data_IF_565082322072
#
_entry.id   IF_565082322072
#
_cell.length_a   1.000
_cell.length_b   1.000
_cell.length_c   1.000
_cell.angle_alpha   90.00
_cell.angle_beta   90.00
_cell.angle_gamma   90.00
#
_symmetry.space_group_name_H-M   'P 1'
#
loop_
_entity.id
_entity.type
_entity.pdbx_description
1 polymer ?
#
# COMPACT_ATOMS: atom_id res chain seq x y z
N UNK A 1 -10.98 33.33 7.98
CA UNK A 1 -11.10 33.29 9.32
C UNK A 1 -12.92 33.41 9.07
N UNK A 2 -13.11 32.53 9.77
CA UNK A 2 -15.03 32.55 9.92
C UNK A 2 -15.60 33.72 10.00
N UNK A 3 -16.38 34.35 9.51
CA UNK A 3 -16.99 36.38 9.57
C UNK A 3 -18.37 35.74 9.85
N UNK A 4 -18.80 35.95 10.94
CA UNK A 4 -20.08 35.55 11.42
C UNK A 4 -20.88 37.05 11.42
N UNK A 5 -22.31 37.04 11.21
CA UNK A 5 -22.45 38.68 11.55
C UNK A 5 -24.33 38.51 11.47
N UNK A 6 -25.06 38.78 12.72
CA UNK A 6 -26.30 38.53 12.98
C UNK A 6 -27.06 40.17 12.85
N UNK A 7 -27.90 40.80 11.65
CA UNK A 7 -28.24 41.66 12.09
C UNK A 7 -29.71 41.90 11.90
N UNK A 8 -29.94 43.07 12.51
CA UNK A 8 -31.53 43.24 12.64
C UNK A 8 -31.45 44.25 11.50
N UNK A 9 -32.78 43.99 10.62
CA UNK A 9 -33.16 44.71 8.85
C UNK A 9 -33.87 45.39 9.75
N UNK A 10 -34.04 47.20 9.53
CA UNK A 10 -34.95 48.34 10.29
C UNK A 10 -36.23 48.43 9.16
N UNK A 11 -36.33 47.96 7.92
CA UNK A 11 -37.72 47.83 7.19
C UNK A 11 -38.60 47.02 7.38
N UNK A 12 -37.96 45.60 7.63
CA UNK A 12 -38.68 44.33 8.17
C UNK A 12 -38.72 44.37 9.48
N UNK A 13 -37.91 44.81 10.65
CA UNK A 13 -38.16 44.74 12.09
C UNK A 13 -37.73 43.04 11.95
N UNK A 14 -37.30 42.55 11.16
CA UNK A 14 -36.87 41.34 11.55
C UNK A 14 -35.18 41.01 11.14
N UNK A 15 -34.72 39.83 11.78
CA UNK A 15 -33.44 39.23 11.77
C UNK A 15 -32.42 38.50 10.62
N UNK A 16 -31.54 38.96 9.72
CA UNK A 16 -30.70 38.44 9.09
C UNK A 16 -29.77 37.79 9.54
N UNK A 17 -29.39 36.39 9.26
CA UNK A 17 -27.83 35.79 9.20
C UNK A 17 -27.29 35.78 8.15
N UNK A 18 -25.75 36.31 8.12
CA UNK A 18 -25.07 35.82 6.74
C UNK A 18 -24.03 35.05 7.49
N UNK A 19 -23.57 34.20 6.65
CA UNK A 19 -23.05 32.96 6.95
C UNK A 19 -21.82 32.64 6.12
N UNK A 20 -20.45 32.87 6.22
CA UNK A 20 -19.50 32.89 5.15
C UNK A 20 -18.66 31.64 6.01
N UNK A 21 -18.18 31.12 4.99
CA UNK A 21 -17.41 29.27 5.27
C UNK A 21 -16.05 29.88 3.96
N UNK A 22 -15.58 28.80 4.46
CA UNK A 22 -14.36 28.69 3.26
C UNK A 22 -14.61 26.80 2.97
N UNK A 23 -14.57 26.53 1.83
CA UNK A 23 -15.33 25.31 1.04
C UNK A 23 -13.80 24.43 1.57
N UNK A 24 -13.90 23.37 0.86
CA UNK A 24 -12.71 22.20 0.61
C UNK A 24 -11.45 22.34 -0.08
N UNK A 25 -12.34 22.96 -1.13
CA UNK A 25 -11.41 23.52 -1.95
C UNK A 25 -10.75 25.04 -1.80
N UNK A 26 -10.98 25.74 -0.36
CA UNK A 26 -10.14 26.65 -0.70
C UNK A 26 -11.02 27.47 -1.19
N UNK A 27 -12.03 27.51 -1.43
CA UNK A 27 -13.19 29.07 -2.26
C UNK A 27 -13.69 29.51 -0.75
N UNK A 28 -13.68 31.08 -0.62
CA UNK A 28 -14.74 31.26 0.25
C UNK A 28 -15.92 31.21 -0.24
N UNK A 29 -17.17 30.77 0.39
CA UNK A 29 -18.59 31.07 -0.12
C UNK A 29 -19.53 31.42 1.04
N UNK A 30 -20.41 32.30 0.84
CA UNK A 30 -21.83 32.83 1.67
C UNK A 30 -23.04 32.23 1.34
N UNK A 31 -23.87 31.81 2.60
CA UNK A 31 -24.63 31.91 2.84
C UNK A 31 -25.39 32.48 3.59
N UNK A 32 -27.05 33.31 3.49
CA UNK A 32 -27.95 33.38 4.33
C UNK A 32 -29.18 33.56 4.04
N UNK A 33 -29.70 33.88 5.45
CA UNK A 33 -31.45 33.76 5.70
C UNK A 33 -31.64 35.02 6.55
N UNK A 34 -32.66 34.90 5.96
CA UNK A 34 -33.78 36.60 6.38
C UNK A 34 -34.90 35.95 6.99
N UNK A 35 -35.58 37.05 8.16
CA UNK A 35 -36.91 36.84 8.13
C UNK A 35 -37.01 36.07 9.53
N UNK A 36 -36.17 35.70 10.41
CA UNK A 36 -35.94 35.42 11.85
C UNK A 36 -36.73 36.54 12.63
N UNK A 37 -37.88 36.23 13.63
CA UNK A 37 -38.31 37.20 14.06
C UNK A 37 -37.48 37.58 15.71
N UNK A 38 -36.70 36.85 16.32
CA UNK A 38 -35.85 36.88 17.24
C UNK A 38 -34.47 36.72 16.82
N UNK A 39 -33.58 37.65 17.45
CA UNK A 39 -32.06 37.36 17.63
C UNK A 39 -32.06 35.74 17.79
N UNK A 40 -32.11 35.50 18.67
CA UNK A 40 -32.10 33.98 19.36
C UNK A 40 -32.22 33.26 18.57
N UNK A 41 -33.61 32.80 17.31
CA UNK A 41 -33.49 32.12 16.38
C UNK A 41 -32.82 32.23 15.23
N UNK A 42 -31.98 33.36 14.82
CA UNK A 42 -31.17 33.45 13.76
C UNK A 42 -29.73 32.98 14.19
N UNK A 43 -28.99 33.38 15.86
CA UNK A 43 -28.34 32.22 16.02
C UNK A 43 -28.51 31.38 16.31
N UNK A 44 -29.13 30.71 16.17
CA UNK A 44 -29.86 29.31 16.34
C UNK A 44 -29.21 28.53 14.92
N UNK A 45 -29.99 29.23 14.01
CA UNK A 45 -30.07 28.83 12.32
C UNK A 45 -28.08 28.79 12.10
N UNK A 46 -27.65 30.22 12.77
CA UNK A 46 -25.84 29.93 12.46
C UNK A 46 -25.50 28.91 12.72
N UNK A 47 -25.43 28.57 13.88
CA UNK A 47 -25.04 27.52 15.31
C UNK A 47 -25.25 26.28 14.29
N UNK A 48 -26.71 25.82 13.71
CA UNK A 48 -26.82 24.51 12.33
C UNK A 48 -26.22 24.91 11.58
N UNK A 49 -25.97 25.97 11.05
CA UNK A 49 -24.95 25.85 9.54
C UNK A 49 -23.70 25.69 9.78
N UNK A 50 -23.14 25.81 10.90
CA UNK A 50 -21.63 25.96 11.20
C UNK A 50 -21.40 24.10 11.38
N UNK A 51 -22.71 23.18 12.17
CA UNK A 51 -22.33 22.34 12.16
C UNK A 51 -22.59 21.53 10.99
N UNK A 52 -23.45 22.33 10.16
CA UNK A 52 -23.52 21.50 8.60
C UNK A 52 -22.37 21.42 8.37
N UNK A 53 -21.64 22.75 7.71
CA UNK A 53 -20.37 22.93 7.23
C UNK A 53 -19.30 22.25 7.69
N UNK A 54 -19.17 22.03 9.24
CA UNK A 54 -18.01 21.05 9.75
C UNK A 54 -18.98 19.59 9.71
N UNK A 55 -20.00 19.55 9.00
CA UNK A 55 -19.99 17.85 8.95
C UNK A 55 -20.54 17.46 7.43
N UNK A 56 -20.69 18.07 6.18
CA UNK A 56 -20.78 18.17 5.30
C UNK A 56 -19.53 18.34 4.26
N UNK A 57 -18.94 16.90 4.23
CA UNK A 57 -18.29 16.80 3.07
C UNK A 57 -19.01 16.70 1.77
N UNK A 58 -19.65 17.53 1.02
CA UNK A 58 -20.40 17.35 0.20
C UNK A 58 -19.48 16.73 -1.42
N UNK A 59 -18.42 16.71 -1.16
CA UNK A 59 -17.31 15.86 -2.08
C UNK A 59 -17.79 14.50 -2.29
N UNK A 60 -17.82 14.22 -3.48
CA UNK A 60 -17.87 12.31 -3.73
C UNK A 60 -16.42 11.68 -3.10
N UNK A 61 -16.68 10.67 -3.12
CA UNK A 61 -15.28 9.56 -2.49
C UNK A 61 -14.41 9.48 -3.48
N UNK A 62 -15.11 9.16 -4.60
CA UNK A 62 -13.71 9.47 -6.10
C UNK A 62 -13.54 10.62 -6.29
N UNK A 63 -13.63 12.25 -5.54
CA UNK A 63 -12.77 13.92 -5.58
C UNK A 63 -11.97 13.25 -4.47
N UNK A 64 -12.60 12.71 -3.25
CA UNK A 64 -11.95 12.56 -2.21
C UNK A 64 -10.41 11.71 -3.00
N UNK A 65 -10.87 10.83 -3.41
CA UNK A 65 -9.60 9.41 -3.18
C UNK A 65 -8.67 10.90 -4.53
N UNK A 66 -8.96 11.54 -5.66
CA UNK A 66 -8.17 12.18 -6.00
C UNK A 66 -7.31 13.42 -5.69
N UNK A 67 -7.43 14.14 -4.32
CA UNK A 67 -7.40 14.73 -3.68
C UNK A 67 -6.53 13.90 -2.42
N UNK A 68 -6.59 12.62 -1.97
CA UNK A 68 -5.69 11.77 -1.59
C UNK A 68 -4.68 10.98 -2.57
N UNK A 69 -4.94 10.63 -2.98
CA UNK A 69 -3.78 10.72 -4.34
C UNK A 69 -2.88 11.63 -4.39
N UNK A 70 -3.35 13.01 -4.91
CA UNK A 70 -2.33 14.30 -4.63
C UNK A 70 -1.16 14.49 -3.67
N UNK A 71 -2.03 14.55 -2.55
CA UNK A 71 -1.49 14.54 -1.30
C UNK A 71 -0.74 13.65 -0.19
N UNK A 72 -0.64 11.95 -1.50
CA UNK A 72 0.01 11.06 -0.62
C UNK A 72 1.05 10.16 -1.59
N UNK A 73 0.70 10.63 -2.65
CA UNK A 73 1.78 9.82 -3.79
C UNK A 73 3.26 9.64 -3.26
N UNK A 74 3.31 11.56 -3.77
CA UNK A 74 4.76 11.69 -3.12
C UNK A 74 5.41 11.61 -2.23
N UNK A 75 4.61 10.74 -0.92
CA UNK A 75 5.18 10.40 0.30
C UNK A 75 5.56 9.09 0.10
N UNK A 76 4.65 8.14 -0.43
CA UNK A 76 4.64 6.65 -0.73
C UNK A 76 5.23 6.30 -1.82
N UNK A 77 6.40 5.42 -1.30
CA UNK A 77 7.16 4.78 -2.06
C UNK A 77 5.83 4.00 -3.62
N UNK A 78 6.78 4.26 -4.35
CA UNK A 78 6.05 3.74 -6.14
C UNK A 78 5.52 2.45 -5.75
N UNK A 79 6.24 1.03 -5.54
CA UNK A 79 5.45 -0.28 -5.17
C UNK A 79 4.19 0.07 -4.48
N UNK A 80 4.41 0.47 -3.61
CA UNK A 80 3.41 0.80 -2.03
C UNK A 80 1.80 1.60 -3.01
N UNK A 81 2.47 2.25 -3.55
CA UNK A 81 1.22 3.34 -4.19
C UNK A 81 0.55 2.75 -5.06
N UNK A 82 0.84 1.71 -6.32
CA UNK A 82 0.92 0.75 -7.05
C UNK A 82 -0.24 -0.11 -6.69
N UNK A 83 0.05 -0.84 -5.94
CA UNK A 83 -0.55 -1.66 -4.94
C UNK A 83 -2.19 -1.06 -4.30
N UNK A 84 -1.52 0.14 -3.44
CA UNK A 84 -2.96 1.06 -3.42
C UNK A 84 -3.83 1.25 -4.04
N UNK A 85 -3.44 1.93 -5.08
CA UNK A 85 -3.61 2.85 -6.52
C UNK A 85 -4.87 1.79 -7.06
N UNK A 86 -4.27 0.62 -7.45
CA UNK A 86 -4.93 -0.84 -8.00
C UNK A 86 -6.11 -1.29 -6.83
N UNK A 87 -5.54 -1.21 -5.50
CA UNK A 87 -7.24 -1.52 -4.64
C UNK A 87 -8.19 -0.72 -4.66
N UNK A 88 -7.62 0.62 -4.70
CA UNK A 88 -8.81 1.98 -4.74
C UNK A 88 -9.22 1.81 -6.11
N UNK A 89 -9.11 1.49 -7.43
CA UNK A 89 -9.51 1.30 -8.50
C UNK A 89 -10.74 0.18 -8.44
N UNK A 90 -10.20 -0.89 -8.39
CA UNK A 90 -10.70 -2.09 -8.52
C UNK A 90 -11.60 -2.71 -6.94
N UNK A 91 -11.92 -1.90 -5.82
CA UNK A 91 -12.20 -2.65 -4.75
C UNK A 91 -13.24 -1.42 -3.94
N UNK A 92 -12.80 -0.22 -4.18
CA UNK A 92 -13.59 1.14 -3.26
C UNK A 92 -14.37 1.73 -4.34
N UNK A 93 -13.77 2.11 -5.75
CA UNK A 93 -14.53 3.38 -6.55
C UNK A 93 -15.78 2.58 -6.85
N UNK A 94 -15.66 1.44 -7.26
CA UNK A 94 -17.01 0.83 -7.69
C UNK A 94 -18.16 0.64 -6.89
N UNK A 95 -18.00 0.69 -5.56
CA UNK A 95 -19.10 0.75 -4.19
C UNK A 95 -19.09 2.46 -3.90
N UNK A 96 -17.95 3.14 -3.66
CA UNK A 96 -17.97 4.23 -3.05
C UNK A 96 -17.57 5.35 -3.98
N UNK A 97 -17.33 5.40 -5.21
CA UNK A 97 -16.73 6.41 -6.04
C UNK A 97 -18.09 7.81 -5.98
N UNK A 98 -18.81 7.76 -6.23
CA UNK A 98 -19.92 8.20 -6.53
C UNK A 98 -20.95 8.79 -5.45
N UNK A 99 -20.88 8.22 -4.40
CA UNK A 99 -21.56 8.83 -3.54
C UNK A 99 -20.33 9.36 -2.45
N UNK A 100 -21.20 10.61 -1.97
CA UNK A 100 -20.78 11.52 -1.17
C UNK A 100 -20.23 11.04 0.12
N UNK A 101 -19.20 11.96 0.56
CA UNK A 101 -18.61 11.19 1.70
C UNK A 101 -19.09 11.27 3.61
N UNK A 102 -19.98 12.18 3.47
CA UNK A 102 -20.45 12.26 4.50
C UNK A 102 -21.73 11.51 4.57
N UNK A 103 -22.67 10.92 3.23
CA UNK A 103 -23.58 9.76 3.04
C UNK A 103 -23.27 8.26 3.38
N UNK A 104 -21.89 8.19 3.19
CA UNK A 104 -21.28 6.72 3.66
C UNK A 104 -21.54 6.72 4.85
N UNK A 105 -22.36 5.35 5.46
CA UNK A 105 -22.95 4.80 6.92
C UNK A 105 -21.93 3.64 6.99
N UNK A 106 -21.62 3.62 8.22
CA UNK A 106 -21.60 2.13 8.57
C UNK A 106 -21.85 1.14 7.95
N UNK A 107 -23.28 0.77 7.73
CA UNK A 107 -24.16 0.15 7.41
C UNK A 107 -23.66 -0.41 5.75
N UNK A 108 -22.99 0.44 5.26
CA UNK A 108 -22.58 0.44 3.94
C UNK A 108 -21.19 -0.18 3.60
N UNK A 109 -20.40 0.09 4.95
CA UNK A 109 -18.93 -0.50 4.96
C UNK A 109 -19.15 -1.63 5.57
N UNK A 110 -20.36 -2.11 6.22
CA UNK A 110 -20.55 -4.05 6.17
C UNK A 110 -21.17 -4.29 5.19
N UNK A 111 -21.93 -3.91 3.91
CA UNK A 111 -22.06 -4.25 3.08
C UNK A 111 -21.31 -4.77 2.22
N UNK A 112 -20.46 -3.36 2.02
CA UNK A 112 -18.92 -3.81 1.14
C UNK A 112 -18.01 -5.25 1.75
N UNK A 113 -17.75 -5.29 3.23
CA UNK A 113 -17.28 -6.63 3.77
C UNK A 113 -17.93 -7.15 3.23
N UNK A 114 -19.38 -7.79 3.17
CA UNK A 114 -20.02 -9.04 3.09
C UNK A 114 -19.76 -9.52 1.58
N UNK A 115 -19.77 -8.15 1.28
CA UNK A 115 -19.41 -8.22 -0.70
C UNK A 115 -17.60 -9.15 -0.65
N UNK A 116 -16.70 -8.34 -0.15
CA UNK A 116 -15.73 -8.96 -0.07
C UNK A 116 -15.13 -9.89 0.62
N UNK A 117 -15.97 -10.54 1.50
CA UNK A 117 -15.95 -11.92 1.91
C UNK A 117 -16.49 -13.05 1.40
N UNK A 118 -17.99 -12.74 0.66
CA UNK A 118 -18.47 -13.27 -0.08
C UNK A 118 -17.86 -13.76 -1.84
N UNK A 119 -16.54 -12.91 -1.65
CA UNK A 119 -15.97 -13.05 -3.53
C UNK A 119 -15.09 -13.91 -3.62
N UNK A 120 -15.58 -14.96 -4.79
CA UNK A 120 -15.00 -15.61 -5.26
C UNK A 120 -14.42 -15.57 -6.82
N UNK A 121 -13.80 -16.13 -6.69
CA UNK A 121 -12.54 -15.81 -8.11
C UNK A 121 -13.11 -17.01 -9.18
N UNK A 122 -13.22 -16.98 -10.43
CA UNK A 122 -13.37 -17.55 -11.10
C UNK A 122 -13.25 -19.73 -10.99
N UNK A 123 -11.95 -19.97 -10.05
CA UNK A 123 -11.85 -21.13 -9.63
C UNK A 123 -12.55 -20.94 -8.29
N UNK A 124 -13.34 -20.48 -7.47
CA UNK A 124 -14.21 -20.50 -6.92
C UNK A 124 -13.44 -20.12 -5.54
N UNK A 125 -11.92 -19.71 -5.41
CA UNK A 125 -11.54 -19.11 -4.34
C UNK A 125 -11.70 -17.99 -3.64
N UNK A 126 -11.60 -17.51 -2.30
CA UNK A 126 -12.02 -16.63 -1.84
C UNK A 126 -10.90 -15.79 -1.16
N UNK A 127 -10.91 -14.49 -1.19
CA UNK A 127 -10.24 -13.71 -0.60
C UNK A 127 -9.33 -14.40 0.70
N UNK A 128 -8.28 -14.16 1.11
CA UNK A 128 -7.60 -15.00 2.01
C UNK A 128 -7.35 -13.38 3.56
N UNK A 129 -8.15 -13.98 4.54
CA UNK A 129 -8.05 -12.98 5.86
C UNK A 129 -6.99 -11.81 5.74
N UNK A 130 -6.00 -12.25 5.36
CA UNK A 130 -5.09 -11.00 5.46
C UNK A 130 -5.23 -10.20 4.40
N UNK A 131 -5.95 -10.46 3.19
CA UNK A 131 -5.86 -9.52 1.93
C UNK A 131 -7.61 -8.81 2.43
N UNK A 132 -8.29 -9.68 3.18
CA UNK A 132 -9.71 -8.85 3.52
C UNK A 132 -9.56 -7.88 4.63
N UNK A 133 -7.97 -7.86 5.46
CA UNK A 133 -7.59 -6.70 6.46
C UNK A 133 -6.75 -6.39 5.69
N UNK A 134 -6.49 -5.82 4.67
CA UNK A 134 -5.56 -4.86 3.82
C UNK A 134 -6.37 -3.86 3.01
N UNK A 135 -7.64 -4.75 2.45
CA UNK A 135 -8.45 -4.08 1.57
C UNK A 135 -9.17 -3.20 2.90
N UNK A 136 -9.71 -3.35 4.19
CA UNK A 136 -10.30 -2.83 5.22
C UNK A 136 -9.18 -1.40 5.71
N UNK A 137 -8.17 -2.00 5.45
CA UNK A 137 -6.74 -0.66 6.69
C UNK A 137 -6.81 0.19 5.19
N UNK A 138 -7.00 0.08 4.63
CA UNK A 138 -6.68 1.02 3.02
C UNK A 138 -7.98 1.83 2.90
N UNK A 139 -9.49 1.69 3.26
CA UNK A 139 -10.36 2.33 3.02
C UNK A 139 -10.38 2.89 4.29
N UNK A 140 -10.00 2.25 5.86
CA UNK A 140 -10.02 3.01 7.22
C UNK A 140 -9.01 4.44 7.01
N UNK A 141 -7.70 4.33 6.36
CA UNK A 141 -6.56 4.98 6.17
C UNK A 141 -7.28 6.37 4.74
N UNK A 142 -8.05 5.89 3.87
CA UNK A 142 -8.17 7.08 3.41
C UNK A 142 -9.53 7.78 4.00
N UNK A 143 -10.59 7.73 4.91
CA UNK A 143 -11.53 8.17 5.78
C UNK A 143 -10.75 8.88 7.20
N UNK A 144 -9.56 8.25 7.50
CA UNK A 144 -8.75 9.27 8.29
C UNK A 144 -8.36 10.31 7.89
N UNK A 145 -7.47 10.19 6.68
CA UNK A 145 -7.58 11.19 5.78
C UNK A 145 -8.22 12.54 5.57
N UNK A 146 -9.45 11.90 5.74
CA UNK A 146 -10.69 12.90 5.21
C UNK A 146 -11.20 13.26 7.02
N UNK A 147 -10.89 12.38 7.80
CA UNK A 147 -11.31 13.21 9.13
C UNK A 147 -9.79 14.20 9.53
N UNK A 148 -8.71 13.76 9.39
CA UNK A 148 -7.56 14.79 9.78
C UNK A 148 -7.61 16.21 9.08
N UNK A 149 -7.50 15.81 7.76
CA UNK A 149 -7.50 16.71 6.79
C UNK A 149 -8.80 17.75 6.35
N UNK A 150 -9.94 17.05 6.04
CA UNK A 150 -10.88 17.29 5.44
C UNK A 150 -12.26 17.16 5.73
N UNK A 151 -12.02 17.89 7.15
CA UNK A 151 -13.57 18.28 8.10
C UNK A 151 -15.08 16.77 7.80
N UNK A 152 -13.82 15.44 7.63
CA UNK A 152 -15.11 14.86 7.70
C UNK A 152 -15.45 14.07 9.51
N UNK A 153 -16.10 14.42 10.01
CA UNK A 153 -17.06 14.40 11.47
C UNK A 153 -16.16 13.12 12.17
N UNK A 154 -16.26 12.04 10.98
CA UNK A 154 -15.59 10.53 11.68
C UNK A 154 -15.39 9.54 10.60
N UNK A 155 -14.72 8.47 11.04
CA UNK A 155 -14.51 7.30 10.36
C UNK A 155 -15.53 6.21 10.36
N UNK A 156 -16.36 5.67 9.58
CA UNK A 156 -17.48 4.69 8.90
C UNK A 156 -16.62 4.00 8.95
N UNK A 157 -15.65 3.20 8.42
CA UNK A 157 -14.74 2.03 8.41
C UNK A 157 -14.11 1.62 9.94
N UNK A 158 -13.24 2.71 10.94
CA UNK A 158 -13.10 2.56 11.84
C UNK A 158 -14.37 1.96 12.62
N UNK A 159 -15.08 2.91 12.93
CA UNK A 159 -16.93 1.93 13.57
C UNK A 159 -16.89 0.78 13.52
N UNK A 160 -17.26 0.37 12.42
CA UNK A 160 -17.40 -1.04 11.92
C UNK A 160 -16.41 -1.91 12.42
N UNK A 161 -14.90 -1.50 12.26
CA UNK A 161 -14.01 -2.38 12.52
C UNK A 161 -13.17 -3.67 11.37
N UNK A 162 -12.58 -4.15 11.41
CA UNK A 162 -11.79 -5.15 9.95
C UNK A 162 -12.55 -5.62 10.27
N UNK A 163 -12.52 -6.74 8.80
CA UNK A 163 -13.16 -8.11 8.70
C UNK A 163 -12.52 -9.40 8.06
N UNK A 164 -11.00 -8.89 8.52
CA UNK A 164 -10.03 -10.09 8.79
C UNK A 164 -9.18 -9.79 9.29
N UNK A 165 -8.25 -11.16 9.82
CA UNK A 165 -7.47 -11.35 10.75
C UNK A 165 -6.04 -12.37 10.52
N UNK A 166 -5.16 -11.79 10.63
CA UNK A 166 -3.52 -11.37 10.33
C UNK A 166 -3.27 -13.10 11.41
N UNK A 167 -3.81 -14.09 11.10
CA UNK A 167 -3.46 -15.36 11.34
C UNK A 167 -2.05 -15.93 10.35
N UNK A 168 -1.18 -15.32 10.24
CA UNK A 168 -0.33 -16.16 9.22
C UNK A 168 -0.18 -17.32 9.61
N UNK A 169 -0.03 -18.21 8.20
CA UNK A 169 0.30 -19.40 8.58
C UNK A 169 1.87 -19.35 9.09
N UNK A 170 2.01 -20.62 9.90
CA UNK A 170 3.38 -21.05 10.61
C UNK A 170 4.11 -20.75 9.02
N UNK A 171 5.75 -20.64 8.85
CA UNK A 171 6.52 -20.20 7.84
C UNK A 171 7.19 -21.36 7.82
N UNK A 172 6.60 -22.22 6.68
CA UNK A 172 7.81 -23.31 6.75
C UNK A 172 9.14 -23.30 6.37
N UNK A 173 9.87 -23.49 6.85
CA UNK A 173 11.18 -24.04 6.28
C UNK A 173 12.12 -25.23 5.76
N UNK A 174 13.11 -25.07 5.14
CA UNK A 174 13.56 -26.35 4.84
C UNK A 174 14.64 -26.00 5.60
N UNK A 175 14.66 -27.84 6.38
CA UNK A 175 15.96 -28.08 6.97
C UNK A 175 17.04 -28.09 6.26
N UNK A 176 18.63 -28.21 6.49
CA UNK A 176 19.40 -28.39 5.47
C UNK A 176 19.83 -29.81 4.88
N UNK A 177 19.57 -30.87 5.15
CA UNK A 177 18.89 -32.01 4.02
C UNK A 177 17.97 -31.95 3.02
N UNK A 178 17.01 -31.15 3.18
CA UNK A 178 15.63 -30.90 2.12
C UNK A 178 16.38 -29.96 1.38
N UNK A 179 16.79 -28.86 1.83
CA UNK A 179 17.56 -28.23 0.93
C UNK A 179 18.85 -28.68 0.08
N UNK A 180 19.52 -29.60 0.40
CA UNK A 180 20.33 -29.96 -0.24
C UNK A 180 20.39 -31.23 -1.24
N UNK A 181 19.32 -31.67 -0.78
CA UNK A 181 17.86 -32.23 -1.98
C UNK A 181 17.75 -31.49 -2.80
N UNK A 182 17.39 -30.45 -2.61
CA UNK A 182 16.60 -29.37 -3.44
C UNK A 182 17.93 -28.96 -4.52
N UNK A 183 18.82 -28.45 -3.83
CA UNK A 183 20.09 -27.65 -4.25
C UNK A 183 20.70 -28.86 -5.73
N UNK A 184 20.85 -29.89 -5.50
CA UNK A 184 21.47 -30.98 -6.41
C UNK A 184 20.04 -31.05 -7.35
N UNK A 185 19.08 -30.87 -6.85
CA UNK A 185 18.13 -30.85 -8.52
C UNK A 185 18.22 -29.95 -8.95
N UNK A 186 18.85 -28.61 -8.79
CA UNK A 186 18.78 -27.37 -9.31
C UNK A 186 20.48 -27.35 -10.19
N UNK A 187 20.88 -28.38 -10.28
CA UNK A 187 22.10 -28.38 -10.82
C UNK A 187 22.44 -28.28 -12.40
N UNK A 188 21.24 -29.13 -12.82
CA UNK A 188 20.52 -28.88 -14.24
C UNK A 188 20.29 -27.43 -14.94
N UNK A 189 20.30 -26.25 -14.06
CA UNK A 189 19.98 -25.15 -14.32
C UNK A 189 21.35 -24.23 -13.95
N UNK A 190 22.10 -23.45 -13.50
CA UNK A 190 23.02 -22.76 -13.37
C UNK A 190 22.38 -21.91 -12.43
N UNK A 191 21.99 -21.05 -13.31
CA UNK A 191 21.60 -19.24 -12.68
C UNK A 191 20.47 -19.73 -11.41
N UNK A 192 20.09 -20.87 -11.38
CA UNK A 192 18.66 -21.53 -10.63
C UNK A 192 19.71 -21.67 -9.14
N UNK A 193 20.44 -22.70 -9.64
CA UNK A 193 21.46 -23.22 -8.34
C UNK A 193 21.96 -22.36 -7.92
N UNK A 194 22.72 -21.06 -8.39
CA UNK A 194 23.61 -20.14 -7.98
C UNK A 194 22.44 -19.19 -6.99
N UNK A 195 21.35 -18.71 -7.63
CA UNK A 195 20.40 -18.13 -7.36
C UNK A 195 19.67 -18.46 -5.81
N UNK A 196 19.48 -19.84 -6.02
CA UNK A 196 19.06 -20.65 -4.49
C UNK A 196 20.28 -20.83 -3.29
N UNK A 197 21.54 -20.78 -3.80
CA UNK A 197 22.45 -20.77 -2.56
C UNK A 197 22.49 -19.39 -2.09
N UNK A 198 22.93 -18.43 -3.19
CA UNK A 198 22.90 -17.02 -2.30
C UNK A 198 21.66 -16.76 -1.39
N UNK A 199 20.38 -17.60 -1.81
CA UNK A 199 18.71 -17.31 -1.06
C UNK A 199 19.37 -18.19 0.80
N UNK A 200 19.71 -19.41 0.11
CA UNK A 200 19.39 -20.03 1.70
C UNK A 200 20.56 -19.77 2.35
N UNK A 201 21.85 -19.72 2.17
CA UNK A 201 23.02 -19.71 2.71
C UNK A 201 23.28 -18.29 3.41
N UNK A 202 22.83 -17.14 2.74
CA UNK A 202 22.98 -15.91 2.92
C UNK A 202 21.00 -14.84 3.37
N UNK A 203 20.64 -15.87 3.36
CA UNK A 203 19.23 -15.52 3.93
C UNK A 203 18.76 -14.20 3.77
N UNK A 204 19.25 -13.65 2.12
CA UNK A 204 18.30 -12.37 1.49
C UNK A 204 17.15 -12.48 0.75
N UNK A 205 16.76 -11.20 0.68
CA UNK A 205 15.23 -10.90 0.32
C UNK A 205 15.28 -11.22 -1.35
N UNK A 206 14.60 -12.11 -1.93
CA UNK A 206 14.69 -12.37 -3.26
C UNK A 206 15.03 -11.01 -4.01
N UNK A 207 14.28 -9.74 -3.66
CA UNK A 207 14.38 -8.32 -4.60
C UNK A 207 16.10 -8.24 -4.30
N UNK A 208 16.40 -8.67 -3.10
CA UNK A 208 18.01 -7.81 -2.87
C UNK A 208 19.06 -8.91 -3.94
N UNK A 209 18.74 -10.12 -3.91
CA UNK A 209 19.36 -11.78 -4.75
C UNK A 209 19.15 -10.65 -6.05
N UNK A 210 18.23 -10.48 -7.01
CA UNK A 210 17.58 -9.80 -7.84
C UNK A 210 18.54 -8.33 -8.31
N UNK A 211 18.92 -8.06 -7.04
CA UNK A 211 19.95 -6.37 -6.76
C UNK A 211 21.05 -6.77 -7.27
N UNK A 212 21.48 -7.97 -7.14
CA UNK A 212 22.87 -8.26 -6.75
C UNK A 212 24.00 -7.78 -8.10
N UNK A 213 24.86 -7.27 -8.25
CA UNK A 213 25.71 -7.05 -9.42
C UNK A 213 27.09 -7.68 -8.88
N UNK A 214 28.29 -7.93 -9.96
CA UNK A 214 29.40 -8.81 -9.50
C UNK A 214 30.47 -7.83 -8.86
N UNK A 215 30.00 -6.04 -8.36
CA UNK A 215 31.27 -5.04 -7.14
C UNK A 215 30.32 -5.53 -6.06
N UNK A 216 29.22 -6.06 -5.33
CA UNK A 216 28.87 -6.15 -4.31
C UNK A 216 29.51 -7.14 -3.76
N UNK A 217 30.72 -8.05 -4.53
CA UNK A 217 31.29 -9.27 -3.55
C UNK A 217 32.93 -8.89 -3.47
N UNK A 218 32.91 -8.90 -2.12
CA UNK A 218 34.57 -8.97 -2.06
C UNK A 218 34.92 -10.10 -1.52
N UNK A 219 35.41 -11.02 -2.11
CA UNK A 219 36.58 -12.36 -2.27
C UNK A 219 37.29 -12.51 -1.21
N UNK A 220 38.15 -10.99 -1.34
CA UNK A 220 38.82 -11.31 -0.47
C UNK A 220 38.56 -11.14 1.00
N UNK A 221 37.43 -10.85 1.47
CA UNK A 221 37.27 -10.44 2.45
C UNK A 221 36.02 -11.71 3.12
N UNK A 222 35.33 -12.00 1.81
CA UNK A 222 34.44 -13.19 2.02
C UNK A 222 33.26 -12.39 2.18
N UNK A 223 32.85 -11.70 1.55
CA UNK A 223 31.80 -10.50 2.44
C UNK A 223 30.82 -10.25 0.71
N UNK A 224 29.58 -10.02 0.80
CA UNK A 224 28.84 -9.95 -0.18
C UNK A 224 28.23 -8.80 0.76
N UNK A 225 27.80 -7.20 0.03
CA UNK A 225 27.27 -6.28 0.40
C UNK A 225 25.64 -6.02 -0.07
N UNK A 226 24.46 -5.78 0.87
CA UNK A 226 23.18 -6.14 0.25
C UNK A 226 22.94 -4.38 0.95
N UNK A 227 22.68 -3.53 -0.45
CA UNK A 227 22.24 -1.89 -0.21
C UNK A 227 21.17 -1.59 -1.11
N UNK A 228 20.53 -2.62 -2.19
CA UNK A 228 19.40 -2.30 -3.20
C UNK A 228 18.90 -3.93 -2.92
N UNK A 229 17.34 -3.36 -3.60
CA UNK A 229 16.32 -4.22 -4.31
C UNK A 229 15.73 -3.98 -5.42
N UNK A 230 15.46 -4.99 -6.52
CA UNK A 230 15.06 -5.07 -7.41
C UNK A 230 13.60 -5.09 -7.28
N UNK A 231 12.87 -4.78 -8.05
CA UNK A 231 11.69 -4.76 -8.71
C UNK A 231 11.21 -4.40 -9.79
N UNK A 232 10.46 -5.10 -10.92
CA UNK A 232 9.62 -4.82 -12.15
C UNK A 232 8.40 -3.90 -11.38
N UNK A 233 7.99 -2.72 -11.98
CA UNK A 233 6.81 -1.93 -12.20
C UNK A 233 6.70 -1.66 -13.70
N UNK A 234 5.43 -1.92 -14.08
CA UNK A 234 4.68 -0.89 -15.32
C UNK A 234 5.61 -1.63 -16.53
N UNK A 235 6.52 -2.81 -16.19
CA UNK A 235 7.25 -3.31 -16.97
C UNK A 235 8.79 -2.43 -17.61
N UNK A 236 8.91 -1.98 -16.43
CA UNK A 236 10.40 -0.86 -16.25
C UNK A 236 10.82 -2.15 -14.90
N UNK A 237 11.64 -1.58 -15.33
CA UNK A 237 13.18 -2.04 -14.57
C UNK A 237 13.34 -1.32 -13.34
N UNK A 238 13.46 -1.37 -11.93
CA UNK A 238 13.76 -0.36 -10.83
C UNK A 238 14.04 -1.31 -9.87
N UNK A 239 15.34 -0.16 -9.25
CA UNK A 239 16.02 -0.25 -8.32
C UNK A 239 16.32 0.29 -7.25
N UNK A 240 15.69 0.00 -5.84
CA UNK A 240 15.46 0.80 -4.95
C UNK A 240 16.67 0.34 -3.86
N UNK A 241 16.99 1.61 -3.61
CA UNK A 241 17.25 1.40 -1.74
C UNK A 241 16.65 0.61 -1.12
N UNK A 242 16.96 -0.12 0.11
CA UNK A 242 16.50 -1.08 0.67
C UNK A 242 15.23 -0.11 1.57
N UNK A 243 13.84 -0.62 2.61
CA UNK A 243 13.39 -0.29 3.16
C UNK A 243 13.53 0.84 4.21
N UNK A 244 14.82 0.25 4.93
CA UNK A 244 15.25 0.95 6.03
C UNK A 244 16.60 1.12 5.94
N UNK A 245 17.92 1.98 6.47
CA UNK A 245 18.79 1.74 6.84
C UNK A 245 19.67 0.77 7.67
N UNK A 246 18.72 -0.18 8.37
CA UNK A 246 19.19 -1.26 8.87
C UNK A 246 19.15 -2.10 8.28
N UNK A 247 18.85 -2.19 7.12
CA UNK A 247 18.30 -3.31 5.91
C UNK A 247 19.41 -3.31 4.97
N UNK A 248 20.49 -2.11 4.90
CA UNK A 248 21.86 -2.01 4.51
C UNK A 248 22.53 -2.96 5.62
N UNK A 249 23.58 -3.70 4.73
CA UNK A 249 23.93 -5.02 5.81
C UNK A 249 25.21 -5.82 4.70
N UNK A 250 26.37 -6.19 5.33
CA UNK A 250 27.28 -6.61 5.10
C UNK A 250 27.17 -8.20 5.36
N UNK A 251 27.43 -9.61 4.54
CA UNK A 251 26.96 -10.69 4.96
C UNK A 251 28.60 -11.39 4.71
N UNK A 252 28.66 -12.20 5.94
CA UNK A 252 30.25 -13.07 5.76
C UNK A 252 29.81 -13.91 5.46
N UNK A 253 30.00 -14.56 4.03
CA UNK A 253 30.00 -15.91 3.42
C UNK A 253 30.75 -17.01 3.78
N UNK A 254 30.30 -18.18 3.48
CA UNK A 254 30.87 -19.12 3.53
C UNK A 254 32.41 -19.51 2.69
N UNK A 255 33.44 -20.19 2.69
CA UNK A 255 34.00 -20.66 1.44
C UNK A 255 33.78 -21.14 0.56
N UNK A 256 32.95 -22.32 0.53
CA UNK A 256 32.28 -23.29 -0.22
C UNK A 256 31.60 -21.93 -1.05
N UNK A 257 30.95 -21.25 -0.95
CA UNK A 257 29.85 -20.29 -1.13
C UNK A 257 30.40 -19.14 -2.34
N UNK A 258 31.75 -18.78 -1.94
CA UNK A 258 32.94 -17.93 -2.00
C UNK A 258 33.33 -18.43 -3.58
N UNK A 259 33.51 -19.61 -3.12
CA UNK A 259 34.02 -20.21 -4.42
C UNK A 259 33.01 -20.81 -5.54
N UNK A 260 31.80 -21.13 -5.46
CA UNK A 260 30.61 -21.09 -6.20
C UNK A 260 30.34 -19.92 -7.09
N UNK A 261 30.33 -18.71 -6.23
CA UNK A 261 29.98 -17.46 -6.80
C UNK A 261 30.87 -16.93 -7.76
N UNK A 262 32.43 -16.89 -7.26
CA UNK A 262 33.11 -17.00 -8.19
C UNK A 262 33.07 -17.50 -9.88
N UNK A 263 33.30 -18.93 -9.21
CA UNK A 263 32.68 -19.97 -10.48
C UNK A 263 31.55 -19.30 -11.29
N UNK A 264 30.38 -19.31 -10.44
CA UNK A 264 29.11 -18.62 -11.45
C UNK A 264 29.64 -17.10 -12.34
N UNK A 265 30.46 -16.20 -11.29
CA UNK A 265 30.66 -14.39 -12.40
C UNK A 265 31.65 -14.99 -13.15
N UNK A 266 32.83 -16.37 -13.56
CA UNK A 266 33.58 -16.72 -14.57
C UNK A 266 32.86 -17.54 -15.97
N UNK A 267 31.22 -17.48 -15.60
CA UNK A 267 30.54 -17.93 -16.84
C UNK A 267 29.48 -16.89 -17.64
N UNK A 268 29.72 -15.83 -16.59
CA UNK A 268 28.95 -14.31 -17.07
C UNK A 268 29.80 -14.21 -17.98
N UNK A 269 29.65 -14.17 -19.58
CA UNK A 269 30.48 -13.18 -20.26
C UNK A 269 30.55 -11.61 -20.73
N UNK A 270 31.56 -10.96 -20.18
CA UNK A 270 31.34 -9.42 -20.16
C UNK A 270 30.72 -8.90 -19.38
N UNK A 271 30.83 -9.26 -18.27
CA UNK A 271 30.21 -8.74 -16.71
C UNK A 271 30.88 -7.81 -16.45
N UNK A 272 29.74 -6.31 -16.00
CA UNK A 272 30.88 -5.03 -15.67
C UNK A 272 30.69 -5.49 -14.04
N UNK A 273 31.22 -4.83 -13.39
CA UNK A 273 31.03 -4.51 -11.65
C UNK A 273 29.37 -4.51 -11.44
N UNK A 274 28.96 -3.31 -12.24
CA UNK A 274 27.52 -2.99 -11.85
C UNK A 274 26.30 -3.21 -12.55
N UNK A 275 26.83 -4.28 -13.20
CA UNK A 275 26.27 -5.08 -14.07
C UNK A 275 25.28 -6.01 -12.82
N UNK A 276 23.75 -6.11 -13.33
CA UNK A 276 22.99 -7.26 -12.30
C UNK A 276 23.38 -8.93 -12.75
N UNK A 277 24.17 -9.15 -11.88
CA UNK A 277 24.59 -11.22 -11.79
C UNK A 277 22.86 -11.82 -12.46
N UNK A 278 21.95 -12.09 -11.86
CA UNK A 278 20.75 -12.42 -11.99
C UNK A 278 20.01 -11.84 -12.68
N UNK A 279 19.87 -11.74 -13.83
CA UNK A 279 18.46 -11.26 -14.91
C UNK A 279 17.57 -12.10 -14.74
N UNK A 280 17.45 -13.28 -14.26
CA UNK A 280 16.19 -13.76 -14.48
C UNK A 280 14.68 -12.90 -13.43
N UNK A 281 13.75 -13.33 -13.62
CA UNK A 281 12.81 -12.74 -13.09
C UNK A 281 11.81 -12.91 -11.62
N UNK A 282 11.44 -12.38 -10.75
CA UNK A 282 10.55 -13.28 -9.77
C UNK A 282 10.16 -14.21 -10.13
N UNK A 283 9.49 -14.32 -11.17
CA UNK A 283 8.37 -15.32 -11.44
C UNK A 283 9.07 -16.71 -11.72
N UNK A 284 10.02 -16.40 -12.69
CA UNK A 284 10.99 -17.44 -13.00
C UNK A 284 11.29 -18.22 -11.28
N UNK A 285 11.96 -17.84 -10.15
CA UNK A 285 12.30 -18.44 -9.50
C UNK A 285 11.61 -18.70 -8.60
N UNK A 286 10.09 -18.69 -8.87
CA UNK A 286 9.11 -19.18 -8.06
C UNK A 286 8.70 -20.83 -8.94
N UNK A 287 8.57 -20.35 -10.26
CA UNK A 287 8.56 -21.40 -11.25
C UNK A 287 9.48 -22.40 -10.85
N UNK A 288 10.36 -22.20 -10.83
CA UNK A 288 12.22 -23.26 -10.60
C UNK A 288 12.22 -23.76 -8.95
N UNK A 289 11.47 -22.92 -8.12
CA UNK A 289 11.34 -23.32 -6.56
C UNK A 289 10.21 -24.91 -6.83
N UNK A 290 9.03 -24.54 -7.43
CA UNK A 290 7.86 -25.18 -7.75
C UNK A 290 8.34 -26.53 -7.93
N UNK A 291 9.84 -26.46 -9.51
CA UNK A 291 10.29 -27.84 -10.22
C UNK A 291 11.16 -28.38 -9.34
N UNK A 292 12.15 -27.72 -8.88
CA UNK A 292 12.93 -28.17 -8.21
C UNK A 292 12.44 -28.61 -6.94
N UNK A 293 11.39 -28.35 -5.62
CA UNK A 293 10.64 -28.99 -4.66
C UNK A 293 9.80 -30.34 -5.61
N UNK A 294 9.78 -30.75 -6.27
CA UNK A 294 8.95 -31.63 -6.66
C UNK A 294 9.51 -32.63 -7.24
N UNK A 295 11.20 -32.18 -7.80
CA UNK A 295 12.19 -33.36 -8.40
C UNK A 295 12.88 -33.54 -7.29
N UNK A 296 12.91 -33.03 -6.16
CA UNK A 296 14.20 -33.02 -5.39
C UNK A 296 12.73 -34.31 -4.07
N UNK A 297 11.53 -34.11 -4.37
CA UNK A 297 10.40 -34.96 -3.38
C UNK A 297 10.52 -34.02 -2.14
N UNK A 298 10.65 -32.53 -1.58
CA UNK A 298 10.92 -31.94 -0.15
C UNK A 298 9.35 -30.91 -0.43
N UNK A 299 8.73 -30.49 1.05
CA UNK A 299 7.12 -29.63 0.54
C UNK A 299 7.60 -28.36 0.53
#
# INVERSE_FOLDING_TARGET
GIGMAVYKESDTNTWRCIYRYTDWLGERKQTSKRGFLTKREALAWEREQLNKVQSDLDMTFESLVQTYTADMQSRIKENTWETKEHIIRSKFLPYFGKRKMNEIQPKEIIAWQNEMINHRDEKGKAYSPVYLKTLHNQLSAIFNHAVKYYNLSQNPAAKVGNMGKAKSKEMLFWTKDEYTKFADAMMDKPISFYAFEMLYWCGIRLGELLALTAGDFNFKKSTVSINKSYQRLNGKDVITSPKTEKSNRVIKMSKFLCDEMQDFLKTLYGIEPNDRIFTISKHYLHHEMDRGSKSAGVK
#
